data_IF_047678728907
#
_entry.id   IF_047678728907
#
_cell.length_a   1.000
_cell.length_b   1.000
_cell.length_c   1.000
_cell.angle_alpha   90.00
_cell.angle_beta   90.00
_cell.angle_gamma   90.00
#
_symmetry.space_group_name_H-M   'P 1'
#
loop_
_entity.id
_entity.type
_entity.pdbx_description
1 polymer ?
#
# COMPACT_ATOMS: atom_id res chain seq x y z
N UNK A 1 3.46 13.09 -5.29
CA UNK A 1 2.43 14.14 -5.15
C UNK A 1 2.37 14.98 -4.26
N UNK A 2 1.78 16.24 -4.89
CA UNK A 2 1.90 17.69 -4.47
C UNK A 2 0.18 17.77 -3.69
N UNK A 3 -0.37 17.21 -3.26
CA UNK A 3 -2.17 17.14 -2.77
C UNK A 3 -1.63 16.27 -0.79
N UNK A 4 -3.04 16.70 -0.63
CA UNK A 4 -2.59 15.96 0.98
C UNK A 4 -2.68 14.52 1.32
N UNK A 5 -3.03 13.84 0.24
CA UNK A 5 -2.49 12.23 0.39
C UNK A 5 -1.17 12.01 0.30
N UNK A 6 -0.47 12.26 -1.00
CA UNK A 6 0.89 12.57 -1.09
C UNK A 6 1.95 12.84 -0.33
N UNK A 7 1.86 14.05 -0.01
CA UNK A 7 2.14 14.70 1.31
C UNK A 7 2.12 14.20 2.60
N UNK A 8 1.38 13.59 3.39
CA UNK A 8 1.00 12.65 4.35
C UNK A 8 2.14 11.09 4.20
N UNK A 9 1.54 10.54 3.01
CA UNK A 9 2.51 9.74 2.66
C UNK A 9 3.95 9.56 2.42
N UNK A 10 4.66 10.58 1.92
CA UNK A 10 5.99 11.02 1.76
C UNK A 10 6.51 11.42 3.29
N UNK A 11 5.70 12.18 4.47
CA UNK A 11 5.97 12.40 5.55
C UNK A 11 6.12 11.01 6.50
N UNK A 12 5.21 10.06 6.18
CA UNK A 12 4.90 8.56 6.93
C UNK A 12 6.80 8.41 6.70
N UNK A 13 6.57 7.67 5.33
CA UNK A 13 7.59 7.45 4.87
C UNK A 13 9.18 7.70 5.31
N UNK A 14 9.37 9.03 5.37
CA UNK A 14 10.52 9.28 5.47
C UNK A 14 10.52 9.69 7.14
N UNK A 15 9.33 9.66 7.95
CA UNK A 15 9.37 9.55 9.53
C UNK A 15 9.68 8.43 9.90
N UNK A 16 9.62 7.38 9.22
CA UNK A 16 9.76 5.97 9.37
C UNK A 16 10.62 5.03 8.87
N UNK A 17 11.87 6.34 7.70
CA UNK A 17 12.73 5.99 7.47
C UNK A 17 14.31 6.19 8.31
N UNK A 18 13.66 7.81 9.08
CA UNK A 18 14.58 8.13 9.76
C UNK A 18 14.79 7.26 11.64
N UNK A 19 13.57 6.50 11.53
CA UNK A 19 13.61 5.62 12.29
C UNK A 19 14.46 4.48 12.31
N UNK A 20 14.05 4.17 11.17
CA UNK A 20 15.27 2.41 10.59
C UNK A 20 16.73 2.86 9.92
N UNK A 21 17.42 4.24 10.17
CA UNK A 21 18.10 4.66 9.68
C UNK A 21 18.76 4.70 8.40
N UNK A 22 17.65 4.88 7.88
CA UNK A 22 17.14 5.12 5.92
C UNK A 22 17.61 6.33 6.04
N UNK A 23 18.61 6.55 5.00
CA UNK A 23 18.64 8.11 4.44
C UNK A 23 18.11 8.60 3.60
N UNK A 24 17.13 9.38 4.05
CA UNK A 24 16.13 10.23 2.75
C UNK A 24 16.95 11.26 2.03
N UNK A 25 17.22 10.81 1.04
CA UNK A 25 17.68 12.27 0.02
C UNK A 25 17.20 13.62 -0.25
N UNK A 26 15.97 13.26 -0.22
CA UNK A 26 14.86 14.37 -0.45
C UNK A 26 13.89 13.99 -0.80
N UNK A 27 12.51 14.96 -0.81
CA UNK A 27 10.90 14.82 -1.38
C UNK A 27 10.92 15.37 -2.42
N UNK A 28 10.53 14.99 -3.09
CA UNK A 28 10.23 15.45 -4.74
C UNK A 28 8.73 15.84 -5.16
N UNK A 29 8.04 17.04 -4.35
CA UNK A 29 6.53 17.29 -4.96
C UNK A 29 6.71 17.56 -6.56
N UNK A 30 5.11 17.18 -6.80
CA UNK A 30 5.02 17.41 -8.46
C UNK A 30 3.78 17.69 -8.47
N UNK A 31 3.04 18.93 -9.56
CA UNK A 31 1.47 19.45 -9.28
C UNK A 31 1.15 18.19 -10.35
N UNK A 32 -0.05 17.36 -9.53
CA UNK A 32 -0.84 16.28 -10.25
C UNK A 32 -2.11 16.82 -10.95
N UNK A 33 -2.11 18.22 -11.58
CA UNK A 33 -3.19 18.69 -12.33
C UNK A 33 -2.81 17.96 -13.74
N UNK A 34 -4.00 17.84 -14.59
CA UNK A 34 -3.99 17.21 -15.42
C UNK A 34 -3.08 18.29 -16.59
N UNK A 35 -3.34 19.87 -16.43
CA UNK A 35 -2.49 20.94 -16.84
C UNK A 35 -1.61 20.75 -16.80
N UNK A 36 -1.01 20.14 -15.74
CA UNK A 36 0.99 20.05 -15.76
C UNK A 36 1.23 18.72 -15.91
N UNK A 37 0.41 17.74 -16.29
CA UNK A 37 1.04 16.24 -16.53
C UNK A 37 1.29 16.06 -17.72
N UNK A 38 2.67 15.67 -18.26
CA UNK A 38 3.71 14.80 -17.35
C UNK A 38 4.76 15.65 -17.12
N UNK A 39 4.86 16.85 -17.51
CA UNK A 39 5.89 17.79 -17.44
C UNK A 39 6.41 17.92 -15.37
N UNK A 40 5.67 18.00 -14.62
CA UNK A 40 5.61 18.06 -13.71
C UNK A 40 5.89 16.70 -12.70
N UNK A 41 5.63 15.72 -13.22
CA UNK A 41 6.51 14.18 -13.28
C UNK A 41 7.68 13.67 -13.51
N UNK A 42 8.20 14.50 -15.17
CA UNK A 42 9.54 14.24 -15.47
C UNK A 42 10.41 15.50 -14.61
N UNK A 43 10.18 16.41 -14.31
CA UNK A 43 10.93 17.43 -13.56
C UNK A 43 11.25 17.29 -11.67
N UNK A 44 10.41 16.64 -11.41
CA UNK A 44 10.30 15.31 -10.09
C UNK A 44 11.18 14.45 -9.97
N UNK A 45 11.33 13.25 -11.33
CA UNK A 45 11.97 12.52 -11.75
C UNK A 45 13.37 12.89 -11.65
N UNK A 46 13.69 14.43 -12.35
CA UNK A 46 15.15 14.69 -12.50
C UNK A 46 15.53 15.52 -11.08
N UNK A 47 15.18 15.75 -10.82
CA UNK A 47 15.66 16.50 -8.97
C UNK A 47 15.83 15.06 -7.99
N UNK A 48 15.21 13.71 -8.34
CA UNK A 48 15.27 12.87 -7.70
C UNK A 48 16.02 12.43 -8.18
N UNK A 49 17.16 12.25 -9.23
CA UNK A 49 18.05 11.64 -10.03
C UNK A 49 19.07 12.78 -9.79
N UNK A 50 18.78 14.16 -9.71
CA UNK A 50 20.24 14.94 -9.44
C UNK A 50 20.13 14.96 -7.89
N UNK A 51 19.56 14.35 -6.89
CA UNK A 51 19.78 13.75 -5.43
C UNK A 51 20.88 12.91 -5.49
N UNK A 52 20.26 12.02 -6.02
CA UNK A 52 20.90 10.75 -5.77
C UNK A 52 22.13 10.70 -6.10
N UNK A 53 22.34 11.43 -7.25
CA UNK A 53 23.57 11.15 -8.14
C UNK A 53 23.77 9.68 -9.00
N UNK A 54 24.73 9.23 -8.02
CA UNK A 54 25.46 8.40 -8.43
C UNK A 54 25.44 7.52 -7.22
N UNK A 55 24.31 6.14 -7.76
CA UNK A 55 23.85 5.28 -6.44
C UNK A 55 24.31 3.85 -6.37
N UNK A 56 24.70 4.05 -4.46
CA UNK A 56 24.58 2.91 -4.33
C UNK A 56 24.09 1.27 -4.35
N UNK A 57 24.35 0.26 -4.01
CA UNK A 57 23.60 -1.27 -3.98
C UNK A 57 21.76 -0.76 -3.80
N UNK A 58 22.06 -0.58 -2.20
CA UNK A 58 21.16 -0.36 -1.18
C UNK A 58 20.08 1.16 -2.03
N UNK A 59 20.33 1.62 -2.77
CA UNK A 59 19.38 2.91 -3.19
C UNK A 59 18.33 2.22 -3.73
N UNK A 60 16.96 3.33 -3.62
CA UNK A 60 15.57 3.32 -3.94
C UNK A 60 15.30 4.42 -4.30
N UNK A 61 13.83 4.36 -5.38
CA UNK A 61 13.29 5.48 -5.83
C UNK A 61 12.21 5.31 -5.51
N UNK A 62 11.15 6.07 -4.66
CA UNK A 62 9.71 5.48 -3.56
C UNK A 62 9.04 6.35 -4.99
N UNK A 63 7.82 5.79 -5.55
CA UNK A 63 6.79 6.86 -6.29
C UNK A 63 5.66 6.69 -5.44
N UNK A 64 4.97 7.86 -4.89
CA UNK A 64 4.09 8.60 -4.05
C UNK A 64 2.86 9.07 -5.65
N UNK A 65 2.26 8.20 -5.87
CA UNK A 65 1.65 8.26 -7.43
C UNK A 65 0.64 7.58 -7.26
N UNK A 66 -0.02 8.15 -8.18
CA UNK A 66 -1.85 7.16 -8.76
C UNK A 66 -1.57 6.98 -10.23
N UNK A 67 -2.62 5.94 -10.58
CA UNK A 67 -2.03 5.12 -11.98
C UNK A 67 -1.85 6.34 -12.73
N UNK A 68 -1.89 7.26 -13.42
CA UNK A 68 -1.70 7.72 -14.62
C UNK A 68 -0.28 8.45 -14.31
N UNK A 69 -0.44 9.45 -13.28
CA UNK A 69 0.84 10.18 -12.91
C UNK A 69 1.96 9.01 -12.52
N UNK A 70 1.72 7.61 -12.43
CA UNK A 70 2.35 6.58 -12.09
C UNK A 70 2.90 5.95 -13.41
N UNK A 71 2.35 5.63 -14.49
CA UNK A 71 2.81 5.75 -15.56
C UNK A 71 3.91 6.72 -16.01
N UNK A 72 3.47 8.34 -16.01
CA UNK A 72 4.83 9.28 -16.07
C UNK A 72 5.71 9.31 -15.33
N UNK A 73 5.81 9.25 -14.10
CA UNK A 73 6.80 8.75 -13.60
C UNK A 73 7.81 7.45 -13.65
N UNK A 74 7.20 6.62 -13.85
CA UNK A 74 7.71 5.44 -14.29
C UNK A 74 8.76 5.57 -15.84
N UNK A 75 7.68 6.40 -16.73
CA UNK A 75 8.40 6.15 -17.91
C UNK A 75 9.39 7.37 -18.10
N UNK A 76 9.34 8.32 -17.04
CA UNK A 76 10.45 9.07 -17.06
C UNK A 76 11.61 8.22 -16.25
N UNK A 77 11.60 7.97 -14.96
CA UNK A 77 12.50 7.18 -14.49
C UNK A 77 13.18 6.06 -15.21
N UNK A 78 12.36 5.44 -15.92
CA UNK A 78 12.74 4.26 -17.32
C UNK A 78 14.13 5.21 -18.27
N UNK A 79 13.90 6.13 -18.54
CA UNK A 79 14.63 7.19 -19.21
C UNK A 79 16.20 7.46 -18.27
N UNK A 80 15.79 8.03 -17.11
CA UNK A 80 16.95 8.55 -16.77
C UNK A 80 18.08 7.45 -16.12
N UNK A 81 19.43 8.06 -16.30
CA UNK A 81 20.22 7.23 -16.07
C UNK A 81 20.79 7.00 -14.83
N UNK A 82 20.22 7.51 -13.88
CA UNK A 82 20.53 7.16 -12.52
C UNK A 82 19.40 6.55 -11.96
N UNK A 83 18.45 6.71 -11.95
CA UNK A 83 16.75 6.20 -11.31
C UNK A 83 16.80 4.44 -12.29
N UNK A 84 17.03 4.64 -13.50
CA UNK A 84 16.77 3.36 -14.07
C UNK A 84 17.57 1.84 -13.75
N UNK A 85 19.09 2.58 -12.46
CA UNK A 85 19.37 1.74 -12.02
C UNK A 85 19.04 0.96 -10.50
N UNK A 86 18.16 1.86 -10.13
CA UNK A 86 17.79 1.54 -8.77
C UNK A 86 16.47 0.67 -8.56
N UNK A 87 16.42 0.64 -7.57
CA UNK A 87 15.15 -0.25 -7.00
C UNK A 87 13.98 0.50 -7.48
N UNK A 88 12.43 0.56 -7.66
CA UNK A 88 11.51 1.23 -7.32
C UNK A 88 10.57 0.53 -6.62
N UNK A 89 9.88 1.49 -5.38
CA UNK A 89 8.93 0.88 -4.34
C UNK A 89 7.90 2.34 -4.74
N UNK A 90 6.65 1.61 -5.09
CA UNK A 90 5.27 2.37 -4.94
C UNK A 90 4.10 2.45 -3.85
N UNK A 91 3.15 3.04 -3.82
CA UNK A 91 2.51 2.88 -3.08
C UNK A 91 1.09 2.13 -3.13
N UNK A 92 -0.18 1.91 -2.52
CA UNK A 92 -1.27 1.58 -2.22
C UNK A 92 -2.25 2.22 -3.30
N UNK A 93 -1.97 3.31 -3.89
CA UNK A 93 -2.79 4.43 -4.90
C UNK A 93 -2.01 3.56 -6.43
N UNK A 94 -1.18 2.70 -6.71
CA UNK A 94 -1.06 1.42 -7.96
C UNK A 94 -1.06 0.53 -7.75
N UNK A 95 -1.37 -0.11 -6.80
CA UNK A 95 -1.66 -1.47 -6.66
C UNK A 95 -2.66 -2.23 -7.29
N UNK A 96 -2.37 -3.31 -8.51
CA UNK A 96 -3.76 -4.09 -9.44
C UNK A 96 -4.11 -3.21 -10.35
N UNK A 97 -3.24 -2.03 -10.39
CA UNK A 97 -3.39 -1.22 -12.09
C UNK A 97 -2.65 -1.69 -13.24
N UNK A 98 -3.85 -2.02 -14.00
CA UNK A 98 -3.75 -2.59 -15.62
C UNK A 98 -2.87 -1.07 -16.21
N UNK A 99 -3.55 0.12 -15.80
CA UNK A 99 -2.66 1.03 -17.06
C UNK A 99 -1.86 1.47 -16.48
N UNK A 100 -1.31 1.17 -15.40
CA UNK A 100 0.48 1.04 -15.36
C UNK A 100 1.06 -0.61 -15.37
N UNK A 101 0.34 -1.24 -15.81
CA UNK A 101 1.39 -2.52 -16.43
C UNK A 101 1.52 -2.31 -17.99
N UNK A 102 0.28 -1.86 -18.69
CA UNK A 102 0.31 -1.22 -20.00
C UNK A 102 1.16 -0.53 -20.26
N UNK A 103 1.54 0.96 -19.32
CA UNK A 103 1.90 1.86 -19.80
C UNK A 103 3.66 1.68 -19.42
N UNK A 104 3.77 1.12 -18.15
CA UNK A 104 5.01 0.88 -17.52
C UNK A 104 5.58 -0.26 -17.15
N UNK A 105 4.89 -1.53 -17.18
CA UNK A 105 5.05 -2.80 -17.43
C UNK A 105 6.75 -3.41 -16.96
N UNK A 106 6.66 -3.03 -18.23
CA UNK A 106 8.58 -3.51 -18.40
C UNK A 106 9.52 -2.94 -17.77
N UNK A 107 9.53 -1.58 -17.46
CA UNK A 107 9.90 -0.49 -16.78
C UNK A 107 10.16 -0.83 -15.63
N UNK A 108 8.86 -1.08 -15.09
CA UNK A 108 8.53 -1.49 -13.67
C UNK A 108 9.44 -2.62 -13.21
N UNK A 109 9.01 -4.25 -14.13
CA UNK A 109 9.53 -5.14 -13.97
C UNK A 109 11.60 -5.23 -13.82
N UNK A 110 11.76 -4.35 -14.63
CA UNK A 110 13.30 -3.82 -14.81
C UNK A 110 13.62 -3.28 -13.62
N UNK A 111 13.01 -2.17 -12.88
CA UNK A 111 13.44 -1.88 -11.99
C UNK A 111 13.04 -2.44 -10.05
N UNK A 112 12.65 -3.77 -10.26
CA UNK A 112 12.31 -5.00 -9.10
C UNK A 112 11.04 -4.12 -8.48
N UNK A 113 10.48 -3.62 -9.51
CA UNK A 113 9.28 -2.72 -8.58
C UNK A 113 8.42 -3.11 -7.37
N UNK A 114 7.95 -2.91 -6.04
CA UNK A 114 7.16 -3.64 -5.41
C UNK A 114 6.52 -2.49 -4.81
N UNK A 115 4.80 -2.34 -4.69
CA UNK A 115 4.23 -1.69 -4.04
C UNK A 115 3.28 -2.40 -2.52
N UNK A 116 2.49 -1.68 -2.32
CA UNK A 116 2.18 -2.19 -0.71
C UNK A 116 0.42 -1.62 -0.81
N UNK A 117 -0.44 -2.82 -0.27
CA UNK A 117 -1.88 -2.69 -0.35
C UNK A 117 -2.39 -2.90 1.39
N UNK A 118 -2.92 -2.33 1.61
CA UNK A 118 -3.76 -2.87 3.30
C UNK A 118 -4.36 -4.62 2.69
N UNK A 119 -3.89 -5.28 3.33
CA UNK A 119 -4.07 -6.63 3.03
C UNK A 119 -4.47 -7.23 5.38
N UNK A 120 -6.12 -7.87 5.11
CA UNK A 120 -6.28 -9.18 5.69
C UNK A 120 -4.78 -10.25 5.93
N UNK A 121 -4.97 -11.13 6.82
CA UNK A 121 -4.10 -12.17 6.30
C UNK A 121 -4.95 -13.11 5.65
N UNK A 122 -4.14 -13.81 3.91
CA UNK A 122 -4.48 -14.16 3.16
C UNK A 122 -4.62 -15.81 3.99
N UNK A 123 -4.28 -16.10 4.73
CA UNK A 123 -4.73 -17.53 5.79
C UNK A 123 -5.75 -17.54 6.40
N UNK A 124 -5.89 -16.19 6.92
CA UNK A 124 -7.59 -16.39 7.67
C UNK A 124 -8.63 -16.81 7.35
N UNK A 125 -9.16 -17.94 8.14
CA UNK A 125 -10.34 -18.62 7.55
C UNK A 125 -11.53 -17.81 7.31
N UNK A 126 -11.56 -16.18 8.88
CA UNK A 126 -12.78 -15.86 8.26
C UNK A 126 -12.33 -14.26 7.07
N UNK A 127 -11.50 -14.12 6.74
CA UNK A 127 -11.02 -13.87 5.96
C UNK A 127 -11.81 -14.24 4.13
N UNK A 128 -10.96 -15.99 4.64
CA UNK A 128 -10.94 -16.52 3.22
C UNK A 128 -13.26 -17.05 3.25
N UNK A 129 -14.12 -16.80 4.63
CA UNK A 129 -14.96 -17.24 4.23
C UNK A 129 -15.69 -15.94 3.63
N UNK A 130 -15.07 -15.06 4.07
CA UNK A 130 -15.85 -13.07 3.71
C UNK A 130 -15.41 -13.24 1.94
N UNK A 131 -14.14 -13.46 1.62
CA UNK A 131 -14.11 -13.35 0.21
C UNK A 131 -15.30 -14.25 -0.73
N UNK A 132 -15.78 -15.49 -0.13
CA UNK A 132 -16.39 -16.19 -0.69
C UNK A 132 -18.39 -15.31 -0.73
N UNK A 133 -18.40 -15.59 0.36
CA UNK A 133 -19.59 -14.22 0.56
C UNK A 133 -19.96 -13.45 0.09
N UNK A 134 -18.55 -12.41 -0.11
CA UNK A 134 -18.77 -11.29 -0.86
C UNK A 134 -18.60 -11.41 -2.10
N UNK A 135 -17.80 -12.45 -2.57
CA UNK A 135 -18.13 -12.89 -3.93
C UNK A 135 -19.36 -13.12 -4.88
N UNK A 136 -20.53 -13.84 -3.79
CA UNK A 136 -21.36 -14.40 -3.79
C UNK A 136 -22.23 -13.07 -4.29
N UNK A 137 -22.13 -12.65 -3.20
CA UNK A 137 -23.35 -11.50 -3.25
C UNK A 137 -22.81 -9.88 -4.30
N UNK A 138 -21.95 -9.90 -4.61
CA UNK A 138 -21.28 -9.11 -5.30
C UNK A 138 -20.77 -9.00 -6.76
N UNK A 139 -20.27 -10.71 -6.86
CA UNK A 139 -20.21 -10.78 -8.21
C UNK A 139 -18.69 -10.94 -8.16
N UNK A 140 -18.22 -10.21 -7.61
CA UNK A 140 -16.53 -9.75 -7.63
C UNK A 140 -15.67 -9.98 -6.28
N UNK A 141 -14.64 -11.13 -6.01
CA UNK A 141 -13.68 -11.09 -4.88
C UNK A 141 -13.63 -8.98 -4.41
N UNK A 142 -13.85 -8.90 -2.36
CA UNK A 142 -13.30 -8.00 -2.60
C UNK A 142 -11.88 -7.71 -2.85
N UNK A 143 -11.91 -6.41 -3.22
CA UNK A 143 -10.88 -5.29 -3.31
C UNK A 143 -10.23 -3.92 -2.07
N UNK A 144 -8.92 -3.81 -1.74
CA UNK A 144 -8.67 -3.07 -1.03
C UNK A 144 -9.29 -2.95 -0.01
N UNK A 145 -10.14 -1.89 0.61
CA UNK A 145 -10.48 -1.46 1.76
C UNK A 145 -11.74 -2.12 2.26
N UNK A 146 -12.13 -2.95 1.47
CA UNK A 146 -13.71 -3.46 1.07
C UNK A 146 -14.05 -4.29 2.58
N UNK A 147 -12.85 -5.28 3.13
CA UNK A 147 -12.60 -5.51 3.86
C UNK A 147 -12.52 -5.07 5.54
N UNK A 148 -11.83 -4.05 4.60
CA UNK A 148 -12.16 -3.13 6.51
C UNK A 148 -13.21 -2.55 6.43
N UNK A 149 -14.06 -1.96 5.81
CA UNK A 149 -15.63 -1.39 5.39
C UNK A 149 -16.49 -2.13 6.24
N UNK A 150 -16.15 -3.52 5.76
CA UNK A 150 -17.35 -4.57 6.43
C UNK A 150 -16.73 -4.73 7.76
N UNK A 151 -15.68 -4.76 8.37
CA UNK A 151 -15.37 -4.33 9.16
C UNK A 151 -15.85 -2.99 10.28
N UNK A 152 -15.68 -2.43 10.22
CA UNK A 152 -16.31 -1.37 10.69
C UNK A 152 -17.30 -1.22 10.94
N UNK A 153 -18.63 -1.82 9.88
CA UNK A 153 -20.04 -1.87 10.34
C UNK A 153 -20.21 -2.66 11.04
N UNK A 154 -19.45 -3.84 11.09
CA UNK A 154 -19.95 -5.12 12.16
C UNK A 154 -19.54 -4.82 13.41
N UNK A 155 -18.52 -4.08 13.26
CA UNK A 155 -18.07 -3.29 14.89
C UNK A 155 -19.23 -2.84 15.13
N UNK A 156 -19.58 -2.07 14.82
CA UNK A 156 -20.40 -0.82 15.20
C UNK A 156 -21.98 -1.58 15.16
N UNK A 157 -22.35 -2.55 14.52
CA UNK A 157 -23.50 -3.43 14.61
C UNK A 157 -23.59 -4.23 15.71
N UNK A 158 -22.19 -4.98 15.71
CA UNK A 158 -22.59 -5.82 17.07
C UNK A 158 -22.53 -5.20 18.32
N UNK A 159 -21.81 -4.24 18.45
CA UNK A 159 -22.10 -3.26 19.56
C UNK A 159 -23.86 -2.88 20.18
N UNK A 160 -23.81 -2.13 18.96
CA UNK A 160 -25.58 -1.85 19.13
C UNK A 160 -26.17 -3.39 18.97
N UNK A 161 -26.20 -4.24 18.56
CA UNK A 161 -26.95 -5.40 19.15
C UNK A 161 -26.68 -6.00 20.36
N UNK A 162 -25.17 -5.75 21.14
CA UNK A 162 -25.25 -6.49 22.47
C UNK A 162 -25.80 -5.67 23.25
N UNK A 163 -25.54 -3.89 23.19
CA UNK A 163 -26.13 -3.13 23.72
C UNK A 163 -27.96 -3.34 24.62
N UNK A 164 -28.53 -3.96 23.41
CA UNK A 164 -29.93 -3.47 22.55
C UNK A 164 -30.44 -2.63 22.32
N UNK A 165 -29.20 -1.27 22.24
CA UNK A 165 -29.38 0.16 22.05
C UNK A 165 -28.83 0.56 21.23
N UNK A 166 -29.22 1.74 20.42
CA UNK A 166 -28.40 3.01 19.08
C UNK A 166 -27.83 3.97 20.08
N UNK A 167 -27.48 4.13 21.64
CA UNK A 167 -27.21 5.34 22.05
C UNK A 167 -25.67 5.45 22.00
N UNK A 168 -25.51 6.67 21.30
CA UNK A 168 -24.37 6.43 20.80
C UNK A 168 -23.09 6.75 22.09
N UNK A 169 -23.63 7.58 22.66
CA UNK A 169 -22.68 7.18 24.68
C UNK A 169 -22.36 5.83 24.72
N UNK A 170 -23.19 4.69 24.97
CA UNK A 170 -23.15 3.69 25.47
C UNK A 170 -22.37 2.89 24.56
N UNK A 171 -22.77 2.86 22.70
CA UNK A 171 -21.74 2.30 21.96
C UNK A 171 -20.50 2.68 21.94
N UNK A 172 -20.33 4.07 21.90
CA UNK A 172 -18.91 4.32 22.21
C UNK A 172 -18.29 3.68 22.68
N UNK A 173 -18.76 3.39 24.30
CA UNK A 173 -18.10 3.39 25.21
C UNK A 173 -17.50 1.43 25.23
N UNK A 174 -18.69 0.64 24.59
CA UNK A 174 -18.11 -0.45 23.94
C UNK A 174 -17.66 -0.46 23.19
N UNK A 175 -17.32 0.78 21.99
CA UNK A 175 -16.37 0.24 21.25
C UNK A 175 -15.02 0.29 21.30
N UNK A 176 -14.74 1.34 22.31
CA UNK A 176 -13.37 2.27 23.09
C UNK A 176 -13.45 0.53 23.99
N UNK A 177 -13.91 -0.04 24.44
CA UNK A 177 -13.72 -1.07 25.60
C UNK A 177 -12.93 -2.40 24.52
N UNK A 178 -13.62 -2.52 23.15
CA UNK A 178 -13.43 -3.46 22.49
C UNK A 178 -12.38 -3.59 21.70
N UNK A 179 -12.20 -2.16 21.62
CA UNK A 179 -10.55 -1.51 20.99
C UNK A 179 -9.67 -2.03 21.81
N UNK A 180 -10.02 -1.37 23.03
CA UNK A 180 -8.41 -1.47 24.32
C UNK A 180 -8.36 -3.36 24.37
N UNK A 181 -9.50 -3.66 24.44
CA UNK A 181 -8.99 -5.71 24.81
C UNK A 181 -9.00 -6.17 23.75
N UNK A 182 -9.35 -6.21 22.13
CA UNK A 182 -9.36 -6.75 21.22
C UNK A 182 -10.43 -7.77 21.18
N UNK A 183 -11.72 -7.36 21.50
CA UNK A 183 -12.52 -8.27 21.65
C UNK A 183 -13.38 -8.39 20.73
N UNK A 184 -13.14 -7.53 19.64
CA UNK A 184 -13.90 -8.00 18.51
C UNK A 184 -12.86 -8.27 17.68
N UNK A 185 -13.02 -9.40 16.99
CA UNK A 185 -12.34 -10.44 15.64
C UNK A 185 -13.08 -10.02 14.85
N UNK A 186 -12.90 -9.36 13.88
CA UNK A 186 -13.75 -9.49 12.24
C UNK A 186 -12.87 -9.91 11.23
N UNK A 187 -13.26 -9.63 9.96
CA UNK A 187 -12.40 -10.51 8.60
C UNK A 187 -11.26 -9.99 8.50
N UNK A 188 -10.52 -8.85 8.75
CA UNK A 188 -9.14 -8.31 9.08
C UNK A 188 -8.51 -8.85 10.17
N UNK A 189 -8.92 -9.88 11.10
CA UNK A 189 -8.57 -9.94 12.57
C UNK A 189 -8.98 -8.97 13.57
N UNK A 190 -8.33 -9.53 14.84
CA UNK A 190 -8.32 -8.16 15.93
C UNK A 190 -8.57 -6.52 15.77
N UNK A 191 -9.55 -5.95 16.30
CA UNK A 191 -9.28 -5.23 16.64
C UNK A 191 -8.76 -4.01 17.81
N UNK A 192 -7.57 -3.81 17.45
CA UNK A 192 -7.49 -3.00 18.42
C UNK A 192 -7.16 -1.27 18.07
N UNK A 193 -7.75 -0.41 19.24
CA UNK A 193 -7.62 0.52 18.73
C UNK A 193 -6.49 1.58 19.95
N UNK A 194 -6.25 2.66 19.50
CA UNK A 194 -5.29 3.53 19.61
C UNK A 194 -6.15 4.93 20.58
N UNK A 195 -5.21 5.51 21.12
CA UNK A 195 -6.03 7.13 22.16
C UNK A 195 -6.78 7.58 20.86
N UNK A 196 -6.52 7.45 19.59
CA UNK A 196 -7.59 8.14 19.22
C UNK A 196 -8.18 7.65 18.27
N UNK A 197 -8.27 6.52 19.12
CA UNK A 197 -9.59 5.60 18.01
C UNK A 197 -9.57 4.92 16.46
N UNK A 198 -7.75 5.18 16.41
CA UNK A 198 -7.52 4.74 14.90
C UNK A 198 -6.96 2.71 15.16
N UNK A 199 -6.35 2.04 14.29
CA UNK A 199 -6.35 0.93 14.42
C UNK A 199 -4.46 1.07 14.79
N UNK A 200 -4.01 -0.04 15.63
CA UNK A 200 -3.10 0.39 16.51
C UNK A 200 -1.85 -0.21 15.72
N UNK A 201 -2.69 -1.72 14.45
CA UNK A 201 -1.54 -2.05 13.35
C UNK A 201 -2.53 -2.13 11.84
N UNK A 202 -1.94 -2.46 10.85
CA UNK A 202 -2.16 -2.79 9.35
C UNK A 202 -1.40 -3.94 8.99
N UNK A 203 -1.68 -4.60 8.42
CA UNK A 203 -0.96 -5.78 7.27
C UNK A 203 -1.06 -5.18 6.23
N UNK A 204 -0.29 -5.63 5.02
CA UNK A 204 0.04 -5.35 3.83
C UNK A 204 0.21 -6.75 3.04
N UNK A 205 -0.32 -6.96 1.94
CA UNK A 205 0.53 -7.74 0.48
C UNK A 205 1.12 -6.92 0.05
N UNK A 206 2.32 -7.46 0.03
CA UNK A 206 3.24 -6.58 -0.89
C UNK A 206 3.42 -7.40 -2.35
N UNK A 207 2.73 -6.44 -3.17
CA UNK A 207 2.65 -6.36 -4.64
C UNK A 207 3.47 -6.28 -5.62
N UNK A 208 4.35 -6.82 -6.59
CA UNK A 208 5.37 -6.51 -7.45
C UNK A 208 4.82 -6.74 -8.72
N UNK A 209 5.61 -6.28 -9.96
CA UNK A 209 5.40 -6.07 -11.49
C UNK A 209 6.32 -7.15 -11.64
N UNK A 210 6.28 -8.62 -12.42
CA UNK A 210 7.26 -9.19 -12.69
C UNK A 210 6.74 -9.87 -14.07
N UNK A 211 7.80 -10.52 -15.08
CA UNK A 211 7.38 -10.61 -16.62
C UNK A 211 7.16 -12.29 -15.81
N UNK A 212 5.84 -12.37 -16.16
CA UNK A 212 5.02 -13.89 -16.13
C UNK A 212 4.65 -14.24 -17.94
N UNK A 213 5.13 -15.61 -18.29
CA UNK A 213 5.29 -16.07 -19.42
C UNK A 213 5.25 -14.83 -20.44
N UNK A 214 6.18 -14.14 -19.93
CA UNK A 214 6.68 -13.15 -21.28
C UNK A 214 6.08 -11.77 -21.11
N UNK A 215 5.17 -11.72 -20.49
CA UNK A 215 4.35 -10.09 -19.93
C UNK A 215 4.91 -9.78 -18.84
N UNK A 216 4.31 -8.23 -18.50
CA UNK A 216 4.27 -8.17 -17.08
C UNK A 216 3.19 -8.21 -16.59
N UNK A 217 3.13 -8.55 -15.11
CA UNK A 217 1.82 -8.30 -14.81
C UNK A 217 2.34 -8.45 -13.38
N UNK A 218 1.52 -8.39 -12.32
CA UNK A 218 1.13 -8.42 -11.07
C UNK A 218 1.43 -9.53 -10.29
N UNK A 219 2.06 -9.66 -9.53
CA UNK A 219 2.83 -10.75 -8.42
C UNK A 219 2.53 -10.53 -6.86
N UNK A 220 1.78 -11.20 -6.07
CA UNK A 220 1.72 -11.21 -4.75
C UNK A 220 3.48 -12.15 -4.47
N UNK A 221 3.99 -10.79 -4.08
CA UNK A 221 5.09 -10.82 -3.85
C UNK A 221 5.33 -11.21 -2.37
N UNK A 222 5.56 -10.80 -1.46
CA UNK A 222 5.02 -11.08 0.20
C UNK A 222 3.86 -10.39 1.17
N UNK A 223 3.87 -10.83 1.94
CA UNK A 223 2.99 -10.61 2.95
C UNK A 223 3.80 -9.59 4.21
N UNK A 224 3.61 -8.85 4.68
CA UNK A 224 3.76 -7.97 5.98
C UNK A 224 2.33 -8.35 6.97
N UNK A 225 2.81 -8.85 8.55
CA UNK A 225 2.31 -9.38 9.55
C UNK A 225 2.15 -7.45 10.38
N UNK A 226 1.41 -7.17 10.26
CA UNK A 226 1.09 -5.66 11.11
C UNK A 226 1.73 -6.15 12.42
N UNK A 227 0.87 -7.45 12.77
CA UNK A 227 0.78 -8.00 14.85
C UNK A 227 2.48 -8.23 15.31
N UNK A 228 3.28 -8.77 13.77
CA UNK A 228 4.27 -9.52 14.38
C UNK A 228 5.73 -8.86 13.82
N UNK A 229 5.39 -7.56 13.01
CA UNK A 229 6.53 -7.22 12.18
C UNK A 229 7.22 -8.02 11.23
N UNK A 230 5.97 -9.10 11.08
CA UNK A 230 7.24 -9.70 10.28
C UNK A 230 7.08 -10.27 9.04
N UNK A 231 8.01 -10.35 7.56
CA UNK A 231 7.44 -10.20 5.90
C UNK A 231 7.30 -11.58 5.87
N UNK A 232 6.80 -12.50 5.43
CA UNK A 232 6.13 -13.42 4.50
C UNK A 232 6.73 -13.31 3.25
N UNK A 233 7.83 -13.94 2.58
CA UNK A 233 8.37 -14.06 1.26
C UNK A 233 7.78 -15.02 0.05
N UNK A 234 6.79 -15.09 -0.60
CA UNK A 234 6.20 -15.95 -1.37
C UNK A 234 7.25 -16.80 -2.31
N UNK A 235 7.06 -17.47 -3.04
CA UNK A 235 7.77 -18.53 -3.66
C UNK A 235 8.17 -17.54 -5.24
N UNK A 236 7.41 -16.71 -5.48
CA UNK A 236 7.26 -15.93 -7.07
C UNK A 236 7.28 -14.59 -6.38
N UNK A 237 7.87 -14.19 -5.19
CA UNK A 237 8.04 -12.81 -4.82
C UNK A 237 9.83 -12.53 -4.60
N UNK A 238 10.19 -14.17 -4.75
CA UNK A 238 12.04 -14.23 -4.38
C UNK A 238 12.98 -13.28 -5.22
N UNK A 239 12.50 -13.15 -6.13
CA UNK A 239 13.42 -12.19 -7.27
C UNK A 239 13.35 -10.90 -7.29
N UNK A 240 12.34 -10.65 -6.41
CA UNK A 240 11.89 -9.03 -6.00
C UNK A 240 13.20 -8.61 -5.03
N UNK A 241 13.63 -9.40 -3.74
CA UNK A 241 14.37 -9.17 -2.62
C UNK A 241 15.50 -9.94 -2.87
N UNK A 242 15.70 -10.69 -4.19
CA UNK A 242 17.61 -10.73 -3.85
C UNK A 242 18.19 -9.71 -4.81
N UNK A 243 18.93 -9.16 -4.41
CA UNK A 243 20.51 -8.09 -4.81
C UNK A 243 20.66 -8.35 -6.56
#
# INVERSE_FOLDING_TARGET
>A
RSDPWGQGLSRAVANESAKLGIQVLGLFPYDPSPSAMPAAEQAAVQKASQALGTPGPDAAFVMVTFESDGVAVAQAAANDPVLSKVRWIGSDGVVGSTTLVEGAGKALAAAKFLATIAAPNPNDPRYLQFVQEFKQFCGQPPVAYDPYAYDAAMFIMKAVATLGTADPTKVAQLLEQWGKSGSFVGVTGPVYLDQYHDRVYASYLIMGIGIVNGTPAWVNAAYYNGTTGQITVYPQGQSFFSS
#
